data_IF_790457177129
#
_entry.id   IF_790457177129
#
_cell.length_a   1.000
_cell.length_b   1.000
_cell.length_c   1.000
_cell.angle_alpha   90.00
_cell.angle_beta   90.00
_cell.angle_gamma   90.00
#
_symmetry.space_group_name_H-M   'P 1'
#
loop_
_entity.id
_entity.type
_entity.pdbx_description
1 polymer ?
#
# COMPACT_ATOMS: atom_id res chain seq x y z
N UNK A 1 41.31 34.22 -26.16
CA UNK A 1 40.43 33.78 -25.40
C UNK A 1 39.71 32.38 -25.98
N UNK A 2 40.00 31.38 -25.06
CA UNK A 2 39.71 29.75 -25.67
C UNK A 2 38.84 29.91 -26.55
N UNK A 3 38.26 29.24 -27.59
CA UNK A 3 37.46 28.66 -28.64
C UNK A 3 36.56 27.83 -27.56
N UNK A 4 36.84 27.21 -26.74
CA UNK A 4 36.06 26.53 -25.77
C UNK A 4 34.90 27.40 -24.71
N UNK A 5 35.19 28.87 -24.66
CA UNK A 5 34.83 30.03 -24.37
C UNK A 5 33.84 30.61 -24.77
N UNK A 6 34.05 30.47 -25.98
CA UNK A 6 33.32 31.10 -27.45
C UNK A 6 32.07 30.19 -27.22
N UNK A 7 31.90 28.50 -27.58
CA UNK A 7 31.35 27.71 -27.90
C UNK A 7 30.42 27.37 -26.40
N UNK A 8 31.18 27.87 -25.21
CA UNK A 8 30.16 27.76 -24.02
C UNK A 8 28.83 28.82 -23.97
N UNK A 9 29.82 29.86 -24.22
CA UNK A 9 28.86 31.58 -24.41
C UNK A 9 28.03 31.00 -25.24
N UNK A 10 28.42 30.71 -26.67
CA UNK A 10 27.17 30.48 -28.01
C UNK A 10 26.27 29.27 -27.37
N UNK A 11 26.61 28.35 -26.93
CA UNK A 11 25.78 26.98 -26.47
C UNK A 11 24.95 27.70 -25.10
N UNK A 12 25.27 28.92 -24.47
CA UNK A 12 24.57 29.34 -23.35
C UNK A 12 23.53 30.46 -24.22
N UNK A 13 24.04 31.36 -25.47
CA UNK A 13 23.09 32.05 -26.19
C UNK A 13 22.11 31.29 -27.19
N UNK A 14 22.76 30.15 -27.09
CA UNK A 14 21.43 29.31 -28.30
C UNK A 14 20.57 28.50 -27.57
N UNK A 15 21.04 28.47 -26.01
CA UNK A 15 20.02 28.12 -25.37
C UNK A 15 18.91 29.15 -24.52
N UNK A 16 19.54 30.16 -24.60
CA UNK A 16 19.36 31.78 -24.00
C UNK A 16 17.87 32.08 -25.19
N UNK A 17 18.49 31.92 -26.47
CA UNK A 17 17.46 32.30 -27.60
C UNK A 17 16.30 31.22 -27.54
N UNK A 18 16.57 29.82 -27.28
CA UNK A 18 15.59 29.01 -27.41
C UNK A 18 14.49 29.17 -25.62
N UNK A 19 14.98 29.72 -24.90
CA UNK A 19 14.32 30.45 -23.72
C UNK A 19 13.57 31.56 -24.13
N UNK A 20 14.04 32.65 -24.78
CA UNK A 20 13.09 33.85 -25.05
C UNK A 20 11.88 33.52 -26.28
N UNK A 21 11.26 32.41 -27.11
CA UNK A 21 10.60 32.05 -27.22
C UNK A 21 9.63 31.55 -25.85
N UNK A 22 9.94 31.02 -24.63
CA UNK A 22 8.90 30.31 -23.85
C UNK A 22 8.50 31.32 -22.88
N UNK A 23 8.96 33.09 -23.12
CA UNK A 23 8.51 34.16 -22.83
C UNK A 23 6.89 34.42 -22.84
N UNK A 24 6.56 33.64 -24.24
CA UNK A 24 5.21 33.65 -24.55
C UNK A 24 4.01 32.74 -24.06
N UNK A 25 4.52 31.79 -23.34
CA UNK A 25 4.01 30.70 -23.31
C UNK A 25 4.03 30.28 -21.77
N UNK A 26 4.22 30.84 -21.03
CA UNK A 26 4.32 30.48 -19.30
C UNK A 26 4.67 29.38 -18.90
N UNK A 27 6.23 29.66 -19.04
CA UNK A 27 7.20 29.10 -17.82
C UNK A 27 6.82 27.88 -16.80
N UNK A 28 7.22 26.61 -17.93
CA UNK A 28 7.18 25.53 -16.78
C UNK A 28 9.02 24.75 -16.88
N UNK A 29 9.50 24.95 -17.98
CA UNK A 29 10.63 24.37 -18.32
C UNK A 29 11.47 25.17 -17.35
N UNK A 30 11.62 26.81 -16.92
CA UNK A 30 12.66 27.12 -16.02
C UNK A 30 12.57 26.71 -14.66
N UNK A 31 11.44 26.00 -14.31
CA UNK A 31 11.37 25.34 -12.81
C UNK A 31 11.64 24.21 -12.59
N UNK A 32 11.54 23.33 -13.77
CA UNK A 32 12.00 22.19 -13.79
C UNK A 32 14.00 22.23 -13.80
N UNK A 33 14.34 23.39 -14.33
CA UNK A 33 15.87 23.43 -14.59
C UNK A 33 16.35 23.66 -13.18
N UNK A 34 15.53 24.84 -12.30
CA UNK A 34 15.74 25.17 -10.87
C UNK A 34 15.82 24.21 -10.00
N UNK A 35 14.99 23.06 -9.78
CA UNK A 35 15.06 22.29 -9.34
C UNK A 35 16.06 21.25 -9.75
N UNK A 36 16.45 20.91 -11.05
CA UNK A 36 17.33 20.27 -11.42
C UNK A 36 18.48 20.63 -10.87
N UNK A 37 19.40 22.04 -10.76
CA UNK A 37 20.16 22.53 -10.27
C UNK A 37 19.99 22.48 -8.32
N UNK A 38 19.21 22.81 -8.30
CA UNK A 38 19.36 22.23 -6.70
C UNK A 38 19.38 20.99 -6.10
N UNK A 39 19.32 19.87 -6.95
CA UNK A 39 19.75 18.46 -7.14
C UNK A 39 21.34 18.10 -7.49
N UNK A 40 22.18 18.99 -7.57
CA UNK A 40 23.29 18.46 -8.07
C UNK A 40 24.06 18.58 -6.70
N UNK A 41 24.80 17.52 -6.43
CA UNK A 41 25.63 17.16 -5.28
C UNK A 41 26.95 16.79 -6.07
N UNK A 42 28.23 17.24 -4.89
CA UNK A 42 29.40 17.05 -5.45
C UNK A 42 29.91 15.82 -6.36
N UNK A 43 29.41 14.86 -5.86
CA UNK A 43 29.02 13.32 -6.42
C UNK A 43 28.99 13.04 -8.04
N UNK A 44 27.71 13.65 -8.14
CA UNK A 44 26.92 13.95 -9.53
C UNK A 44 28.02 14.81 -10.31
N UNK A 45 28.31 16.30 -9.85
CA UNK A 45 29.25 17.06 -10.37
C UNK A 45 30.68 16.27 -10.88
N UNK A 46 31.49 15.67 -9.87
CA UNK A 46 32.38 14.62 -10.21
C UNK A 46 32.49 13.72 -11.16
N UNK A 47 31.03 12.61 -11.42
CA UNK A 47 30.46 11.85 -12.15
C UNK A 47 30.65 12.48 -13.80
N UNK A 48 29.56 13.50 -13.88
CA UNK A 48 30.27 14.06 -15.21
C UNK A 48 31.08 14.98 -15.90
N UNK A 49 32.08 15.29 -14.67
CA UNK A 49 33.65 15.84 -14.94
C UNK A 49 34.38 14.75 -15.63
N UNK A 50 34.59 13.38 -14.63
CA UNK A 50 34.75 12.32 -14.85
C UNK A 50 34.74 11.91 -16.24
N UNK A 51 33.26 11.88 -16.82
CA UNK A 51 32.70 11.21 -17.98
C UNK A 51 33.59 12.33 -19.47
N UNK A 52 33.24 13.77 -18.99
CA UNK A 52 33.97 15.15 -20.24
C UNK A 52 35.64 14.87 -20.17
N UNK A 53 36.62 14.54 -19.30
CA UNK A 53 38.09 13.99 -19.24
C UNK A 53 38.06 13.21 -20.25
N UNK A 54 38.00 12.47 -20.83
CA UNK A 54 38.38 11.47 -21.50
C UNK A 54 38.20 12.04 -23.27
N UNK A 55 39.24 12.39 -23.82
CA UNK A 55 39.03 13.30 -25.23
C UNK A 55 38.28 12.40 -26.44
N UNK A 56 38.40 11.02 -26.28
CA UNK A 56 37.51 9.86 -26.98
C UNK A 56 36.34 10.14 -26.74
N UNK A 57 35.65 10.10 -25.44
CA UNK A 57 34.15 10.23 -25.23
C UNK A 57 33.83 11.36 -25.44
N UNK A 58 34.41 12.54 -25.76
CA UNK A 58 34.13 14.09 -25.86
C UNK A 58 33.80 14.42 -26.89
N UNK A 59 35.23 13.45 -28.09
CA UNK A 59 34.82 13.32 -29.34
C UNK A 59 33.69 12.41 -29.76
N UNK A 60 33.08 11.74 -29.01
CA UNK A 60 32.61 10.63 -29.56
C UNK A 60 30.83 11.96 -29.11
N UNK A 61 30.61 11.90 -28.12
CA UNK A 61 29.86 13.02 -27.93
C UNK A 61 29.53 14.14 -28.92
N UNK A 62 30.48 14.86 -29.05
CA UNK A 62 30.25 15.68 -30.36
C UNK A 62 29.53 15.95 -31.60
N UNK A 63 30.71 13.95 -31.80
CA UNK A 63 30.03 13.61 -33.13
C UNK A 63 28.90 13.24 -33.10
N UNK A 64 28.48 12.44 -32.45
CA UNK A 64 26.79 12.23 -32.14
C UNK A 64 26.03 13.31 -31.98
N UNK A 65 26.44 14.61 -31.47
CA UNK A 65 25.53 15.65 -31.96
C UNK A 65 25.76 16.23 -32.89
N UNK A 66 26.48 16.28 -33.77
CA UNK A 66 26.83 16.79 -34.95
C UNK A 66 25.96 15.71 -35.98
N UNK A 67 26.03 14.56 -36.07
CA UNK A 67 25.43 13.69 -36.58
C UNK A 67 23.84 13.79 -36.36
N UNK A 68 22.90 13.98 -35.47
CA UNK A 68 22.41 14.61 -35.49
C UNK A 68 21.60 15.69 -35.90
N UNK A 69 22.42 16.30 -36.09
CA UNK A 69 22.40 17.83 -36.85
C UNK A 69 22.29 17.72 -38.23
N UNK A 70 22.48 16.56 -38.96
CA UNK A 70 23.01 16.49 -40.24
C UNK A 70 21.79 16.80 -41.67
N UNK A 71 21.14 16.01 -40.57
CA UNK A 71 19.51 15.67 -41.29
C UNK A 71 18.30 16.72 -41.22
N UNK A 72 18.79 17.83 -40.37
CA UNK A 72 17.64 18.86 -40.39
C UNK A 72 17.55 19.53 -41.46
N UNK A 73 16.50 19.66 -41.90
CA UNK A 73 15.89 20.56 -43.25
C UNK A 73 15.14 20.89 -43.24
N UNK A 74 14.18 21.19 -41.74
CA UNK A 74 12.77 21.79 -41.93
C UNK A 74 12.41 22.45 -40.66
N UNK A 75 11.66 22.92 -40.38
CA UNK A 75 11.10 23.01 -39.20
C UNK A 75 10.12 22.15 -38.30
N UNK A 76 10.17 21.37 -38.98
CA UNK A 76 8.93 20.18 -38.55
C UNK A 76 10.17 19.31 -37.65
N UNK A 77 11.28 19.08 -38.78
CA UNK A 77 12.14 18.36 -38.21
C UNK A 77 12.70 18.65 -36.44
N UNK A 78 13.13 20.43 -36.71
CA UNK A 78 12.91 20.61 -35.03
C UNK A 78 11.99 20.39 -34.56
N UNK A 79 10.66 20.22 -34.65
CA UNK A 79 10.08 20.29 -33.94
C UNK A 79 9.79 18.70 -33.37
N UNK A 80 9.89 18.17 -34.38
CA UNK A 80 10.08 16.04 -33.92
C UNK A 80 11.44 16.03 -32.57
N UNK A 81 12.51 16.84 -33.13
CA UNK A 81 13.51 16.54 -32.45
C UNK A 81 13.58 17.38 -30.91
N UNK A 82 12.45 18.30 -30.77
CA UNK A 82 12.40 18.68 -29.61
C UNK A 82 11.09 18.14 -28.44
N UNK A 83 10.20 17.41 -29.67
CA UNK A 83 9.42 16.28 -29.29
C UNK A 83 9.53 15.29 -28.32
N UNK A 84 11.45 14.71 -28.89
CA UNK A 84 12.14 13.72 -28.95
C UNK A 84 13.27 14.19 -27.63
N UNK A 85 13.49 15.42 -27.48
CA UNK A 85 14.22 15.80 -26.34
C UNK A 85 12.71 16.17 -25.58
N UNK A 86 11.90 16.52 -25.60
CA UNK A 86 10.82 16.49 -24.53
C UNK A 86 11.03 14.95 -23.48
N UNK A 87 10.74 13.92 -24.31
CA UNK A 87 11.22 12.99 -23.50
C UNK A 87 12.86 12.84 -23.45
N UNK A 88 13.35 13.84 -22.46
CA UNK A 88 14.93 13.78 -21.46
C UNK A 88 14.25 12.16 -20.76
N UNK A 89 15.94 11.36 -20.55
CA UNK A 89 15.77 10.42 -19.84
C UNK A 89 15.14 10.64 -18.78
N UNK A 90 13.83 10.51 -18.08
CA UNK A 90 13.30 10.26 -16.67
C UNK A 90 14.61 9.55 -16.49
N UNK A 91 15.20 10.26 -15.18
CA UNK A 91 16.04 9.49 -14.58
C UNK A 91 15.92 8.44 -13.66
N UNK A 92 16.69 6.83 -14.26
CA UNK A 92 15.84 5.57 -13.80
C UNK A 92 15.91 5.28 -12.48
N UNK A 93 15.34 6.42 -11.88
CA UNK A 93 14.84 5.80 -10.17
C UNK A 93 13.37 4.51 -10.20
N UNK A 94 14.29 3.77 -9.59
CA UNK A 94 13.12 2.32 -9.19
C UNK A 94 11.88 2.87 -8.47
N UNK A 95 11.24 3.08 -8.71
CA UNK A 95 9.95 3.33 -7.81
C UNK A 95 9.28 2.19 -7.07
N UNK A 96 8.74 2.27 -6.22
CA UNK A 96 8.15 0.98 -5.05
C UNK A 96 6.98 1.16 -4.97
N UNK A 97 6.05 0.03 -5.32
CA UNK A 97 4.84 0.21 -4.16
C UNK A 97 4.84 -0.92 -3.12
N UNK A 98 5.20 -0.25 -1.75
CA UNK A 98 5.65 -0.79 -1.07
C UNK A 98 6.69 -1.63 -1.25
N UNK A 99 6.95 -3.22 -1.17
CA UNK A 99 8.67 -3.86 -1.35
C UNK A 99 7.87 -4.22 -2.16
N UNK A 100 7.20 -3.92 -3.76
CA UNK A 100 6.84 -4.24 -5.07
C UNK A 100 7.91 -3.35 -5.95
N UNK A 101 8.93 -3.92 -6.49
CA UNK A 101 9.24 -3.19 -7.62
C UNK A 101 7.88 -2.52 -8.87
N UNK A 102 7.89 -0.96 -9.04
CA UNK A 102 7.32 -0.53 -9.85
C UNK A 102 7.87 -0.62 -11.46
N UNK A 103 7.67 -0.97 -12.45
CA UNK A 103 8.50 -1.65 -13.57
C UNK A 103 7.43 -0.66 -14.59
N UNK A 104 8.36 0.42 -15.49
CA UNK A 104 8.04 0.81 -16.61
C UNK A 104 8.76 0.58 -17.73
N UNK A 105 8.55 1.11 -19.23
CA UNK A 105 8.93 1.26 -20.40
C UNK A 105 10.59 1.45 -20.64
N UNK A 106 10.62 2.83 -19.23
CA UNK A 106 11.97 3.54 -19.07
C UNK A 106 13.08 2.29 -18.10
N UNK A 107 12.52 1.61 -17.35
CA UNK A 107 13.16 0.81 -16.11
C UNK A 107 13.66 -0.27 -17.07
N UNK A 108 12.42 -0.73 -17.56
CA UNK A 108 12.48 -2.75 -17.91
C UNK A 108 13.25 -3.25 -17.77
N UNK A 109 14.70 -2.82 -19.03
CA UNK A 109 15.56 -3.60 -19.28
C UNK A 109 16.46 -3.49 -18.20
N UNK A 110 16.93 -2.52 -16.96
CA UNK A 110 17.40 -2.16 -16.37
C UNK A 110 17.28 -3.01 -15.21
N UNK A 111 16.04 -3.16 -14.67
CA UNK A 111 15.81 -4.24 -13.42
C UNK A 111 16.07 -5.36 -13.66
N UNK A 112 15.19 -5.58 -15.00
CA UNK A 112 15.22 -7.16 -15.30
C UNK A 112 16.27 -6.90 -16.63
N UNK A 113 17.36 -7.47 -15.89
CA UNK A 113 18.71 -7.27 -16.85
C UNK A 113 19.08 -8.71 -16.68
N UNK A 114 18.50 -9.68 -16.07
CA UNK A 114 19.10 -10.96 -16.26
C UNK A 114 19.69 -11.66 -14.48
N UNK A 115 20.15 -10.67 -14.20
CA UNK A 115 21.05 -10.75 -12.84
C UNK A 115 20.71 -11.36 -11.81
N UNK A 116 19.69 -11.08 -11.16
CA UNK A 116 18.55 -11.25 -10.82
C UNK A 116 17.04 -12.76 -11.33
N UNK A 117 17.01 -12.91 -10.92
CA UNK A 117 15.23 -13.68 -11.29
C UNK A 117 14.27 -12.84 -10.49
N UNK A 118 13.16 -12.58 -11.31
CA UNK A 118 11.88 -12.22 -11.25
C UNK A 118 10.99 -12.56 -11.18
N UNK A 119 9.85 -12.24 -10.72
CA UNK A 119 8.29 -12.69 -10.93
C UNK A 119 7.51 -11.15 -10.84
N UNK A 120 7.16 -10.56 -12.46
CA UNK A 120 6.37 -9.90 -12.54
C UNK A 120 4.87 -9.65 -12.43
N UNK A 121 3.96 -9.02 -12.07
CA UNK A 121 2.76 -8.85 -12.12
C UNK A 121 2.76 -8.18 -13.52
N UNK A 122 1.81 -8.22 -14.80
CA UNK A 122 1.44 -7.27 -15.70
C UNK A 122 -0.07 -7.15 -15.53
N UNK A 123 -0.47 -5.93 -15.22
CA UNK A 123 -1.88 -5.53 -14.46
C UNK A 123 -2.26 -4.59 -15.43
N UNK A 124 -3.58 -3.91 -15.05
CA UNK A 124 -3.91 -2.89 -15.40
C UNK A 124 -4.94 -1.90 -14.20
N UNK A 125 -4.77 -0.87 -14.21
CA UNK A 125 -5.55 -0.01 -13.31
C UNK A 125 -7.10 -0.29 -13.00
N UNK A 126 -7.99 -0.40 -14.02
CA UNK A 126 -9.23 -0.96 -13.84
C UNK A 126 -9.53 -1.93 -13.77
N UNK A 127 -8.66 -3.29 -14.04
CA UNK A 127 -8.87 -4.94 -13.53
C UNK A 127 -8.90 -4.57 -12.61
N UNK A 128 -10.60 -5.55 -12.01
CA UNK A 128 -11.05 -5.91 -10.74
C UNK A 128 -10.36 -6.83 -10.09
N UNK A 129 -9.61 -7.85 -10.89
CA UNK A 129 -9.23 -9.29 -10.65
C UNK A 129 -7.32 -8.85 -10.18
N UNK A 130 -6.75 -7.59 -10.56
CA UNK A 130 -5.89 -7.22 -10.27
C UNK A 130 -5.89 -6.61 -8.80
N UNK A 131 -7.00 -5.60 -9.03
CA UNK A 131 -7.41 -4.73 -7.68
C UNK A 131 -7.31 -6.06 -6.49
N UNK A 132 -7.87 -7.66 -6.74
CA UNK A 132 -8.25 -8.57 -5.79
C UNK A 132 -7.18 -9.02 -5.41
N UNK A 133 -5.78 -8.94 -6.63
CA UNK A 133 -4.69 -9.40 -6.32
C UNK A 133 -3.70 -8.68 -5.86
N UNK A 134 -3.59 -7.65 -5.97
CA UNK A 134 -2.73 -6.53 -5.08
C UNK A 134 -2.08 -6.00 -3.93
N UNK A 135 -3.56 -6.45 -3.00
CA UNK A 135 -3.32 -6.97 -1.47
C UNK A 135 -2.17 -8.22 -0.90
N UNK A 136 -2.52 -8.96 -1.78
CA UNK A 136 -1.50 -10.54 -1.64
C UNK A 136 -0.41 -10.46 -2.62
N UNK A 137 0.15 -9.80 -3.27
CA UNK A 137 0.82 -9.42 -4.43
C UNK A 137 1.88 -8.60 -3.58
N UNK A 138 1.40 -7.39 -3.09
CA UNK A 138 2.24 -6.64 -2.14
C UNK A 138 2.70 -7.30 -0.72
N UNK A 139 2.15 -8.33 -0.03
CA UNK A 139 2.16 -9.12 1.03
C UNK A 139 3.24 -9.89 0.67
N UNK A 140 3.37 -10.40 -0.79
CA UNK A 140 4.41 -11.28 -1.31
C UNK A 140 5.77 -10.21 -1.33
N UNK A 141 5.15 -9.14 -2.02
CA UNK A 141 6.76 -8.25 -1.55
C UNK A 141 7.84 -8.09 -0.58
N UNK A 142 6.48 -8.06 0.99
CA UNK A 142 7.02 -8.11 1.39
C UNK A 142 7.60 -9.31 2.61
N UNK A 143 7.46 -10.14 2.02
CA UNK A 143 7.89 -11.76 2.28
C UNK A 143 9.27 -11.86 1.90
N UNK A 144 9.70 -11.02 0.64
CA UNK A 144 11.19 -11.03 0.10
C UNK A 144 11.78 -9.80 -0.03
N UNK A 145 11.64 -8.79 0.98
CA UNK A 145 11.87 -7.47 1.39
C UNK A 145 13.50 -7.47 1.81
N UNK A 146 13.54 -8.56 2.52
CA UNK A 146 14.78 -9.40 3.28
C UNK A 146 15.78 -9.77 2.38
N UNK A 147 15.29 -9.98 0.77
CA UNK A 147 16.45 -10.69 0.03
C UNK A 147 16.06 -10.20 -1.42
N UNK A 148 16.05 -8.52 -1.75
CA UNK A 148 15.89 -7.82 -2.48
C UNK A 148 17.27 -8.20 -3.60
N UNK A 149 18.40 -8.37 -3.24
CA UNK A 149 19.76 -9.06 -3.90
C UNK A 149 19.65 -10.04 -4.00
N UNK A 150 18.89 -11.05 -4.01
CA UNK A 150 18.37 -12.51 -4.59
C UNK A 150 17.48 -12.53 -5.35
N UNK A 151 16.44 -12.06 -5.27
CA UNK A 151 14.90 -12.25 -5.65
C UNK A 151 14.48 -10.30 -6.53
N UNK A 152 13.21 -10.56 -7.23
CA UNK A 152 12.97 -9.18 -7.33
C UNK A 152 11.24 -9.48 -8.04
N UNK A 153 10.62 -9.15 -6.70
CA UNK A 153 9.08 -9.14 -6.99
C UNK A 153 8.47 -7.40 -7.79
N UNK A 154 8.37 -7.66 -8.44
CA UNK A 154 7.71 -6.43 -9.68
C UNK A 154 6.47 -6.80 -10.36
N UNK A 155 5.66 -5.42 -10.42
CA UNK A 155 4.47 -5.25 -11.25
C UNK A 155 4.93 -4.07 -12.43
N UNK A 156 4.34 -4.49 -13.44
CA UNK A 156 4.29 -3.55 -14.53
C UNK A 156 2.95 -3.17 -15.17
N UNK A 157 2.95 -2.07 -15.31
CA UNK A 157 1.07 -1.04 -15.90
C UNK A 157 1.09 -1.67 -17.37
N UNK A 158 1.05 -3.35 -17.84
CA UNK A 158 0.67 -3.24 -19.39
C UNK A 158 -0.17 -2.71 -20.08
N UNK A 159 -1.49 -1.93 -19.10
CA UNK A 159 -2.29 -1.31 -20.16
C UNK A 159 -1.69 0.13 -20.81
N UNK A 160 -1.07 0.37 -19.62
CA UNK A 160 -0.11 2.24 -20.20
C UNK A 160 1.31 1.45 -21.74
N UNK A 161 1.35 0.92 -21.21
CA UNK A 161 2.99 0.30 -21.50
C UNK A 161 2.67 -1.25 -22.59
N UNK A 162 1.34 -0.92 -23.50
CA UNK A 162 0.94 -1.96 -24.33
C UNK A 162 2.01 -2.75 -25.30
N UNK A 163 2.66 -2.22 -25.62
CA UNK A 163 4.39 -2.54 -26.68
C UNK A 163 4.93 -3.34 -25.71
N UNK A 164 5.47 -2.81 -24.71
CA UNK A 164 6.37 -4.46 -23.71
C UNK A 164 5.66 -5.55 -23.16
N UNK A 165 4.37 -4.96 -22.46
CA UNK A 165 3.44 -6.30 -22.48
C UNK A 165 3.23 -7.50 -23.63
N UNK A 166 2.88 -6.74 -25.02
CA UNK A 166 3.09 -7.46 -26.07
C UNK A 166 4.14 -8.44 -26.52
N UNK A 167 5.61 -7.77 -26.03
CA UNK A 167 6.61 -8.35 -26.14
C UNK A 167 6.55 -9.86 -25.38
N UNK A 168 6.21 -9.61 -24.30
CA UNK A 168 5.88 -10.95 -23.18
C UNK A 168 5.03 -11.58 -23.09
N UNK A 169 4.02 -11.54 -24.38
CA UNK A 169 2.57 -12.17 -24.82
C UNK A 169 1.65 -12.20 -23.67
N UNK A 170 1.54 -10.87 -22.89
CA UNK A 170 0.39 -10.35 -21.96
C UNK A 170 -1.00 -10.13 -22.85
N UNK A 171 -1.98 -11.44 -23.04
CA UNK A 171 -2.88 -10.41 -23.62
C UNK A 171 -4.28 -10.58 -22.79
N UNK A 172 -4.17 -10.66 -21.27
CA UNK A 172 -5.26 -10.14 -20.27
C UNK A 172 -4.89 -10.30 -19.42
N UNK A 173 -5.67 -9.73 -18.13
CA UNK A 173 -4.70 -8.95 -17.00
C UNK A 173 -5.70 -9.85 -15.72
N UNK A 174 -4.98 -10.29 -14.41
CA UNK A 174 -3.48 -10.18 -14.33
C UNK A 174 -2.68 -11.01 -15.12
N UNK A 175 -1.92 -11.28 -15.62
CA UNK A 175 -0.70 -12.21 -16.32
C UNK A 175 0.65 -11.89 -15.10
N UNK A 176 1.21 -13.25 -14.45
CA UNK A 176 2.37 -12.90 -13.53
C UNK A 176 3.37 -14.24 -14.59
N UNK A 177 4.12 -13.45 -14.65
CA UNK A 177 5.76 -14.29 -15.58
C UNK A 177 7.16 -14.07 -14.53
N UNK A 178 7.73 -15.22 -14.75
CA UNK A 178 8.36 -15.76 -13.82
C UNK A 178 9.75 -15.31 -14.78
N UNK A 179 10.60 -14.98 -14.39
CA UNK A 179 11.84 -14.14 -15.68
C UNK A 179 13.56 -15.42 -14.62
N UNK A 180 14.06 -15.85 -15.37
CA UNK A 180 14.84 -16.69 -14.78
C UNK A 180 16.20 -16.01 -14.34
N UNK A 181 16.88 -16.50 -13.65
CA UNK A 181 18.56 -15.85 -13.82
C UNK A 181 18.61 -15.61 -15.06
N UNK A 182 20.06 -15.14 -15.26
CA UNK A 182 20.62 -15.38 -17.20
C UNK A 182 19.68 -15.21 -18.26
N UNK A 183 18.34 -15.06 -18.22
CA UNK A 183 17.35 -14.78 -19.14
C UNK A 183 16.84 -13.59 -19.78
N UNK A 184 17.07 -12.91 -20.42
CA UNK A 184 17.22 -11.81 -21.09
C UNK A 184 16.20 -11.47 -22.11
N UNK A 185 16.01 -12.93 -22.98
CA UNK A 185 14.64 -13.19 -24.36
C UNK A 185 13.44 -13.32 -23.84
N UNK A 186 12.08 -12.85 -24.19
CA UNK A 186 11.04 -12.96 -24.37
C UNK A 186 10.62 -14.23 -24.17
N UNK A 187 10.93 -15.23 -25.32
CA UNK A 187 10.41 -16.49 -25.20
C UNK A 187 10.70 -17.21 -24.27
N UNK A 188 12.07 -17.37 -23.50
CA UNK A 188 12.53 -18.07 -22.19
C UNK A 188 11.89 -17.82 -20.68
N UNK A 189 11.23 -16.21 -21.10
CA UNK A 189 9.79 -16.40 -19.87
C UNK A 189 9.20 -16.96 -19.32
N UNK A 190 9.06 -17.53 -18.55
CA UNK A 190 7.54 -18.67 -17.96
C UNK A 190 6.59 -18.17 -17.46
N UNK A 191 5.03 -18.68 -18.16
CA UNK A 191 4.50 -17.69 -17.66
C UNK A 191 3.67 -18.57 -15.79
N UNK A 192 3.36 -17.97 -15.27
CA UNK A 192 2.95 -18.75 -13.56
C UNK A 192 1.41 -18.96 -13.97
N UNK A 193 1.24 -19.94 -12.84
CA UNK A 193 -0.03 -20.86 -13.78
C UNK A 193 -1.28 -20.89 -11.97
N UNK A 194 -0.10 -20.70 -11.61
CA UNK A 194 -0.49 -21.49 -10.06
C UNK A 194 -1.53 -20.33 -8.85
N UNK A 195 -1.99 -20.59 -7.72
CA UNK A 195 -2.50 -19.94 -7.27
C UNK A 195 -2.47 -18.52 -6.83
N UNK A 196 -3.67 -17.22 -6.94
CA UNK A 196 -2.87 -16.23 -6.45
C UNK A 196 -3.15 -15.91 -5.13
N UNK A 197 -3.16 -16.95 -4.05
CA UNK A 197 -2.84 -16.66 -2.45
C UNK A 197 -1.38 -16.33 -2.25
N UNK A 198 -1.14 -15.96 -1.04
CA UNK A 198 0.64 -15.59 -0.87
C UNK A 198 0.81 -16.76 -0.72
N UNK A 199 0.58 -18.10 -0.11
CA UNK A 199 1.24 -19.15 0.03
C UNK A 199 1.77 -19.71 -1.39
N UNK A 200 0.83 -19.83 -2.56
CA UNK A 200 1.15 -20.28 -3.39
C UNK A 200 2.14 -19.99 -4.32
N UNK A 201 2.38 -18.47 -4.15
CA UNK A 201 2.78 -16.87 -4.86
C UNK A 201 4.86 -17.44 -4.31
N UNK A 202 4.46 -17.24 -2.75
CA UNK A 202 5.58 -17.25 -2.24
C UNK A 202 6.28 -19.01 -2.36
N UNK A 203 5.90 -20.05 -2.33
CA UNK A 203 6.39 -21.79 -2.54
C UNK A 203 7.35 -21.46 -4.12
N UNK A 204 5.81 -20.90 -4.75
CA UNK A 204 6.73 -20.87 -6.28
C UNK A 204 7.67 -19.97 -6.49
N UNK A 205 7.93 -18.55 -5.92
CA UNK A 205 9.17 -17.84 -5.89
C UNK A 205 10.10 -18.38 -5.21
N UNK A 206 10.08 -19.45 -4.07
CA UNK A 206 11.08 -19.69 -3.22
C UNK A 206 11.60 -21.15 -4.41
N UNK A 207 10.69 -22.42 -4.49
CA UNK A 207 11.37 -23.19 -5.73
C UNK A 207 12.13 -22.60 -6.47
N UNK A 208 11.83 -21.83 -7.61
CA UNK A 208 12.49 -20.82 -8.43
C UNK A 208 13.87 -20.41 -8.48
N UNK A 209 14.02 -19.68 -6.71
CA UNK A 209 14.97 -18.85 -6.66
C UNK A 209 15.53 -19.48 -5.48
N UNK A 210 15.45 -20.02 -4.82
CA UNK A 210 15.98 -21.30 -3.74
C UNK A 210 16.01 -19.86 -2.17
N UNK A 211 14.87 -18.99 -2.04
CA UNK A 211 14.68 -17.62 -1.45
C UNK A 211 13.67 -18.24 -0.74
N UNK A 212 14.41 -18.44 0.65
CA UNK A 212 13.08 -18.98 1.73
C UNK A 212 12.19 -17.20 1.61
N UNK A 213 10.74 -17.65 1.71
CA UNK A 213 10.01 -16.22 2.30
C UNK A 213 10.25 -16.00 3.77
N UNK A 214 9.71 -14.85 3.86
CA UNK A 214 9.71 -14.63 5.48
C UNK A 214 8.10 -14.11 5.41
N UNK A 215 6.89 -15.01 5.07
CA UNK A 215 6.08 -14.25 5.45
C UNK A 215 5.70 -14.02 7.38
N UNK A 216 5.57 -12.61 7.44
CA UNK A 216 5.09 -12.25 8.73
C UNK A 216 3.64 -12.35 9.27
N UNK A 217 2.93 -13.26 10.03
CA UNK A 217 1.74 -13.74 10.34
C UNK A 217 1.23 -12.41 10.33
N UNK A 218 0.08 -11.89 9.99
CA UNK A 218 -0.75 -11.01 10.41
C UNK A 218 -1.26 -10.87 11.72
N UNK A 219 -0.67 -9.93 12.08
CA UNK A 219 -0.79 -9.90 13.64
C UNK A 219 -2.29 -9.74 14.00
N UNK A 220 -2.75 -10.87 15.06
CA UNK A 220 -4.10 -10.86 15.10
C UNK A 220 -4.59 -10.13 15.97
N UNK A 221 -5.50 -9.13 15.85
CA UNK A 221 -6.54 -8.31 16.69
C UNK A 221 -7.16 -8.65 17.57
N UNK A 222 -7.22 -10.55 17.70
CA UNK A 222 -8.13 -11.07 18.35
C UNK A 222 -6.95 -11.12 19.32
N UNK A 223 -7.33 -11.17 20.81
CA UNK A 223 -6.33 -10.77 21.53
C UNK A 223 -6.80 -13.09 22.22
N UNK A 224 -4.90 -13.33 22.02
CA UNK A 224 -4.98 -14.65 22.55
C UNK A 224 -4.67 -14.53 24.00
N UNK A 225 -5.78 -15.43 25.02
CA UNK A 225 -5.71 -15.79 26.56
C UNK A 225 -5.43 -16.74 27.09
N UNK A 226 -4.66 -17.10 27.74
CA UNK A 226 -4.05 -18.04 28.54
C UNK A 226 -4.24 -18.01 29.85
N UNK A 227 -4.21 -19.31 30.72
CA UNK A 227 -4.56 -19.26 32.18
C UNK A 227 -3.32 -17.70 32.88
N UNK A 228 -2.69 -17.27 32.14
CA UNK A 228 -1.07 -16.49 32.86
C UNK A 228 -2.01 -14.87 32.40
N UNK A 229 -3.33 -14.61 31.64
CA UNK A 229 -3.92 -13.47 31.87
C UNK A 229 -5.43 -13.24 31.21
N UNK A 230 -5.80 -14.29 31.23
CA UNK A 230 -7.07 -14.70 31.69
C UNK A 230 -8.04 -13.60 32.27
N UNK A 231 -7.56 -13.78 33.75
CA UNK A 231 -8.18 -12.85 34.78
C UNK A 231 -7.97 -11.31 34.37
N UNK A 232 -6.60 -10.95 34.22
CA UNK A 232 -6.50 -9.79 34.15
C UNK A 232 -7.21 -9.21 32.59
N UNK A 233 -7.09 -9.81 31.67
CA UNK A 233 -7.78 -9.31 30.87
C UNK A 233 -9.54 -9.17 30.49
N UNK A 234 -9.70 -10.56 30.56
CA UNK A 234 -11.25 -11.03 30.75
C UNK A 234 -12.00 -10.23 32.05
N UNK A 235 -11.80 -10.18 33.20
CA UNK A 235 -12.12 -9.80 34.36
C UNK A 235 -11.81 -8.11 34.31
N UNK A 236 -11.08 -7.45 34.04
CA UNK A 236 -11.10 -6.14 33.59
C UNK A 236 -12.21 -5.03 34.01
N UNK A 237 -12.32 -4.40 34.75
CA UNK A 237 -13.61 -3.59 35.69
C UNK A 237 -14.17 -2.47 34.21
N UNK A 238 -12.59 -2.21 33.40
CA UNK A 238 -12.73 -0.79 32.33
C UNK A 238 -12.88 -1.63 31.03
N UNK A 239 -13.03 -2.64 31.06
CA UNK A 239 -12.74 -3.36 29.37
C UNK A 239 -14.40 -3.97 29.71
N UNK A 240 -15.48 -4.48 28.10
CA UNK A 240 -16.00 -5.21 28.10
C UNK A 240 -15.43 -6.38 27.10
N UNK A 241 -15.23 -7.40 27.35
CA UNK A 241 -14.90 -8.48 26.96
C UNK A 241 -15.15 -9.63 26.22
N UNK A 242 -15.68 -9.57 24.75
CA UNK A 242 -16.41 -11.51 24.44
C UNK A 242 -14.75 -12.12 23.84
N UNK A 243 -15.00 -13.24 24.45
CA UNK A 243 -14.25 -14.57 24.96
C UNK A 243 -14.72 -16.04 23.33
N UNK A 244 -13.94 -16.21 22.68
CA UNK A 244 -14.20 -17.41 21.98
C UNK A 244 -13.61 -18.68 22.96
N UNK A 245 -14.23 -19.35 23.89
CA UNK A 245 -13.46 -20.58 23.98
C UNK A 245 -13.49 -21.35 23.20
N UNK A 246 -12.55 -21.97 22.39
CA UNK A 246 -12.34 -23.17 21.51
C UNK A 246 -11.76 -23.88 21.57
N UNK A 247 -11.32 -25.13 20.52
CA UNK A 247 -10.32 -25.80 20.33
C UNK A 247 -10.00 -26.33 19.12
N UNK A 248 -8.18 -26.25 18.90
CA UNK A 248 -7.76 -25.97 17.92
C UNK A 248 -8.01 -27.54 16.96
N UNK A 249 -8.97 -28.64 17.26
CA UNK A 249 -9.37 -29.56 16.44
C UNK A 249 -11.17 -29.11 16.13
N UNK A 250 -11.71 -28.47 16.49
CA UNK A 250 -12.84 -28.10 16.35
C UNK A 250 -13.43 -27.19 14.90
N UNK A 251 -13.94 -28.12 13.91
CA UNK A 251 -14.39 -27.98 12.77
C UNK A 251 -15.39 -26.14 12.50
N UNK A 252 -16.36 -26.17 13.65
CA UNK A 252 -17.06 -25.48 13.83
C UNK A 252 -16.03 -23.72 14.37
N UNK A 253 -15.25 -23.94 14.89
CA UNK A 253 -14.30 -22.86 15.34
C UNK A 253 -13.57 -22.62 14.11
N UNK A 254 -13.42 -23.12 13.56
CA UNK A 254 -12.24 -23.21 12.48
C UNK A 254 -12.80 -22.09 11.21
N UNK A 255 -14.22 -22.26 11.85
CA UNK A 255 -15.19 -21.20 10.29
C UNK A 255 -15.29 -20.14 11.10
N UNK A 256 -15.63 -20.41 12.19
CA UNK A 256 -15.76 -18.93 13.22
C UNK A 256 -14.58 -17.99 13.53
N UNK A 257 -13.31 -18.58 13.03
CA UNK A 257 -12.26 -17.84 13.30
C UNK A 257 -12.00 -16.71 12.05
N UNK A 258 -12.53 -16.20 10.93
CA UNK A 258 -11.92 -15.79 9.95
C UNK A 258 -13.36 -14.63 10.21
N UNK A 259 -14.49 -15.00 10.54
CA UNK A 259 -15.37 -13.31 11.28
C UNK A 259 -15.22 -13.13 12.23
N UNK A 260 -14.34 -13.65 13.60
CA UNK A 260 -13.99 -13.49 14.81
C UNK A 260 -12.83 -12.86 14.45
N UNK A 261 -11.79 -12.50 13.83
CA UNK A 261 -10.68 -11.91 13.30
C UNK A 261 -11.26 -10.42 13.20
N UNK A 262 -12.64 -10.51 11.75
CA UNK A 262 -12.96 -9.40 11.20
C UNK A 262 -13.76 -8.50 12.54
N UNK A 263 -14.49 -9.32 13.30
CA UNK A 263 -14.67 -8.29 14.69
C UNK A 263 -13.66 -8.09 15.13
N UNK A 264 -12.86 -8.90 15.67
CA UNK A 264 -11.82 -7.68 16.40
C UNK A 264 -10.69 -6.91 16.26
N UNK A 265 -10.93 -6.96 14.45
CA UNK A 265 -10.38 -5.90 13.35
C UNK A 265 -11.23 -4.36 13.97
N UNK A 266 -12.77 -4.79 14.05
CA UNK A 266 -13.72 -3.83 13.67
C UNK A 266 -13.90 -3.11 14.98
N UNK A 267 -13.69 -3.70 15.94
CA UNK A 267 -13.53 -3.29 17.53
C UNK A 267 -11.76 -3.12 18.54
N UNK A 268 -10.47 -3.12 17.62
CA UNK A 268 -9.28 -2.74 18.10
C UNK A 268 -9.41 -1.50 18.45
N UNK A 269 -9.84 -0.44 17.92
CA UNK A 269 -9.81 0.77 18.53
C UNK A 269 -11.28 1.61 19.36
N UNK A 270 -12.05 0.38 19.81
CA UNK A 270 -12.89 0.92 20.68
C UNK A 270 -11.90 0.85 22.36
N UNK A 271 -11.69 1.64 22.89
CA UNK A 271 -11.27 1.29 24.34
C UNK A 271 -11.51 0.72 24.73
N UNK A 272 -13.26 0.49 25.40
CA UNK A 272 -13.83 0.17 26.00
C UNK A 272 -14.09 -1.95 26.06
N UNK A 273 -13.58 -2.14 24.33
CA UNK A 273 -13.71 -2.84 24.33
C UNK A 273 -12.97 -3.97 23.33
N UNK A 274 -12.88 -5.75 23.84
CA UNK A 274 -12.24 -6.27 23.82
C UNK A 274 -12.59 -7.48 23.39
N UNK A 275 -11.76 -8.41 22.19
CA UNK A 275 -12.36 -9.44 21.46
C UNK A 275 -11.50 -10.35 21.71
N UNK A 276 -11.40 -11.64 22.02
CA UNK A 276 -10.45 -12.29 23.03
C UNK A 276 -10.93 -13.96 22.69
N UNK A 277 -9.89 -14.86 22.55
CA UNK A 277 -10.24 -16.29 22.46
C UNK A 277 -9.12 -16.91 23.25
N UNK A 278 -9.45 -18.30 23.32
CA UNK A 278 -8.54 -19.11 24.68
C UNK A 278 -8.92 -20.89 24.29
N UNK A 279 -7.71 -21.12 24.32
CA UNK A 279 -8.09 -22.63 23.59
C UNK A 279 -8.13 -23.41 24.69
N UNK A 280 -9.33 -23.78 25.64
CA UNK A 280 -9.67 -24.03 26.22
C UNK A 280 -9.72 -25.71 26.32
N UNK A 281 -9.39 -26.26 25.49
CA UNK A 281 -9.05 -27.93 25.60
C UNK A 281 -7.38 -27.89 25.84
N UNK A 282 -6.67 -27.37 26.05
CA UNK A 282 -5.46 -26.75 26.53
C UNK A 282 -5.10 -25.90 27.42
N UNK A 283 -5.76 -24.81 27.70
CA UNK A 283 -6.23 -23.93 28.72
C UNK A 283 -7.40 -24.28 29.78
N UNK A 284 -7.02 -25.81 30.30
CA UNK A 284 -8.38 -26.89 31.12
C UNK A 284 -8.86 -25.66 32.28
N UNK A 285 -7.97 -25.03 32.98
CA UNK A 285 -8.18 -24.60 34.47
C UNK A 285 -9.19 -23.74 34.14
N UNK A 286 -9.25 -22.88 32.85
CA UNK A 286 -10.16 -21.99 32.66
C UNK A 286 -11.41 -22.38 32.03
N UNK A 287 -11.06 -23.54 31.21
CA UNK A 287 -12.34 -23.88 30.93
C UNK A 287 -13.36 -24.55 31.55
N UNK A 288 -12.72 -25.18 33.08
CA UNK A 288 -13.58 -25.32 34.17
C UNK A 288 -14.01 -24.80 34.87
N UNK A 289 -12.75 -23.53 35.32
CA UNK A 289 -13.96 -22.39 35.69
C UNK A 289 -14.99 -21.80 35.48
N UNK A 290 -15.21 -21.83 33.77
CA UNK A 290 -16.54 -21.54 33.39
C UNK A 290 -17.13 -22.42 32.44
N UNK A 291 -17.30 -23.98 33.25
CA UNK A 291 -17.93 -24.48 32.92
C UNK A 291 -18.41 -25.14 31.41
N UNK A 292 -17.36 -24.61 30.70
CA UNK A 292 -16.89 -24.77 29.05
C UNK A 292 -17.09 -26.64 28.57
N UNK A 293 -18.25 -26.99 28.16
CA UNK A 293 -18.19 -28.27 27.76
C UNK A 293 -18.44 -28.42 26.24
N UNK A 294 -18.42 -27.55 25.63
CA UNK A 294 -18.73 -27.83 24.08
C UNK A 294 -18.42 -26.58 23.65
N UNK A 295 -17.34 -26.50 21.83
CA UNK A 295 -16.70 -25.62 21.67
C UNK A 295 -17.70 -25.32 19.91
N UNK A 296 -17.63 -24.00 19.73
CA UNK A 296 -17.16 -22.77 19.98
C UNK A 296 -18.10 -22.29 21.58
N UNK A 297 -17.88 -22.66 22.41
CA UNK A 297 -18.33 -21.34 23.57
C UNK A 297 -18.09 -19.83 23.61
N UNK A 298 -19.17 -19.12 24.10
CA UNK A 298 -18.92 -17.71 23.38
C UNK A 298 -19.25 -16.80 24.79
N UNK A 299 -18.47 -16.26 25.60
CA UNK A 299 -19.29 -15.58 27.06
C UNK A 299 -18.49 -14.22 26.55
N UNK A 300 -19.53 -13.33 26.95
CA UNK A 300 -19.23 -11.85 27.29
C UNK A 300 -18.99 -11.67 28.71
N UNK A 301 -17.79 -11.04 29.25
CA UNK A 301 -17.53 -10.42 30.50
C UNK A 301 -17.67 -8.74 30.36
N UNK A 302 -18.85 -7.99 30.91
CA UNK A 302 -19.44 -7.06 31.20
C UNK A 302 -18.37 -5.96 31.83
N UNK A 303 -17.95 -4.84 31.70
CA UNK A 303 -16.62 -3.98 32.64
C UNK A 303 -17.75 -3.88 33.72
N UNK A 304 -16.83 -4.23 34.90
CA UNK A 304 -17.10 -3.67 36.29
C UNK A 304 -18.08 -4.70 37.11
N UNK A 305 -18.47 -5.81 36.15
CA UNK A 305 -19.21 -7.40 36.46
C UNK A 305 -18.41 -8.50 36.65
N UNK A 306 -18.59 -8.89 37.70
CA UNK A 306 -18.07 -10.19 37.80
C UNK A 306 -18.65 -11.45 37.34
N UNK A 307 -19.03 -11.41 36.80
CA UNK A 307 -20.23 -12.32 36.33
C UNK A 307 -20.60 -12.43 34.83
N UNK A 308 -19.63 -13.25 34.31
CA UNK A 308 -19.92 -13.84 32.71
C UNK A 308 -21.55 -14.41 32.00
N UNK A 309 -21.78 -13.04 30.81
CA UNK A 309 -22.90 -13.70 30.52
C UNK A 309 -22.59 -14.58 29.37
N UNK A 310 -23.65 -15.35 28.87
CA UNK A 310 -23.45 -16.34 27.75
C UNK A 310 -23.97 -15.56 26.32
N UNK A 311 -22.98 -15.84 25.31
CA UNK A 311 -23.48 -14.77 23.93
C UNK A 311 -24.56 -15.67 23.19
N UNK A 312 -25.40 -15.81 22.97
CA UNK A 312 -26.50 -16.32 22.47
C UNK A 312 -26.91 -15.83 21.20
N UNK A 313 -26.74 -14.56 20.51
CA UNK A 313 -26.44 -13.63 19.15
C UNK A 313 -26.17 -14.53 18.15
N UNK A 314 -26.45 -14.22 16.77
CA UNK A 314 -26.00 -14.84 15.60
C UNK A 314 -24.01 -15.23 15.55
N UNK A 315 -23.60 -16.04 15.34
CA UNK A 315 -22.16 -16.41 15.00
C UNK A 315 -21.84 -15.86 13.39
N UNK A 316 -22.24 -14.99 13.08
CA UNK A 316 -22.30 -13.87 11.86
C UNK A 316 -21.77 -12.66 12.02
N UNK A 317 -21.16 -11.84 11.60
CA UNK A 317 -20.56 -10.43 11.21
C UNK A 317 -22.20 -9.48 12.32
N UNK A 318 -23.19 -9.39 11.12
CA UNK A 318 -24.31 -9.08 11.82
C UNK A 318 -24.29 -9.35 13.53
N UNK A 319 -24.73 -10.19 13.91
CA UNK A 319 -25.02 -10.74 15.12
C UNK A 319 -23.71 -9.65 16.52
N UNK A 320 -22.81 -10.10 15.62
CA UNK A 320 -21.43 -9.73 16.41
C UNK A 320 -21.48 -7.94 17.25
N UNK A 321 -21.77 -7.40 15.79
CA UNK A 321 -21.30 -6.23 15.93
C UNK A 321 -22.91 -5.38 16.45
N UNK A 322 -23.92 -6.17 15.92
CA UNK A 322 -25.04 -5.70 17.32
C UNK A 322 -24.66 -6.03 18.65
N UNK A 323 -24.25 -6.47 18.81
CA UNK A 323 -24.35 -7.14 20.32
C UNK A 323 -22.96 -6.22 21.10
N UNK A 324 -22.08 -5.88 20.17
CA UNK A 324 -20.74 -5.08 21.02
C UNK A 324 -20.87 -3.43 20.50
N UNK A 325 -21.66 -3.52 19.51
CA UNK A 325 -22.29 -1.81 19.20
C UNK A 325 -23.21 -1.77 20.81
N UNK A 326 -24.35 -2.71 21.38
CA UNK A 326 -25.04 -2.25 22.48
C UNK A 326 -24.00 -2.40 23.47
N UNK A 327 -22.88 -3.47 23.76
CA UNK A 327 -22.58 -3.41 25.29
C UNK A 327 -21.05 -2.50 25.09
N UNK A 328 -20.52 -2.13 24.55
CA UNK A 328 -19.29 -1.55 23.55
C UNK A 328 -19.83 -0.02 23.71
N UNK A 329 -21.14 0.40 23.38
CA UNK A 329 -21.60 1.74 23.15
C UNK A 329 -20.68 2.57 21.78
N UNK A 330 -20.65 1.50 21.02
CA UNK A 330 -19.60 1.94 19.75
C UNK A 330 -20.80 1.99 18.36
N UNK A 331 -20.45 2.30 17.35
CA UNK A 331 -20.66 2.77 16.48
C UNK A 331 -20.75 1.89 15.19
N UNK A 332 -20.42 0.84 15.07
CA UNK A 332 -19.38 0.00 13.92
C UNK A 332 -20.76 -0.52 13.06
N UNK A 333 -20.47 -0.93 11.55
CA UNK A 333 -21.17 -1.29 10.50
C UNK A 333 -20.07 -2.19 9.81
N UNK A 334 -21.41 -3.63 9.20
CA UNK A 334 -20.61 -4.71 9.13
C UNK A 334 -20.25 -4.22 7.67
N UNK A 335 -18.64 -4.86 7.77
CA UNK A 335 -17.20 -4.57 6.69
C UNK A 335 -16.39 -3.41 7.31
N UNK A 336 -16.25 -3.86 8.79
CA UNK A 336 -15.88 -2.73 9.81
C UNK A 336 -16.28 -1.03 9.91
N UNK A 337 -16.82 -0.83 9.05
CA UNK A 337 -17.16 0.75 8.62
C UNK A 337 -17.85 0.99 10.01
N UNK A 338 -18.17 2.30 10.05
CA UNK A 338 -18.95 3.33 10.69
C UNK A 338 -19.92 3.49 10.70
N UNK A 339 -21.29 2.97 11.67
CA UNK A 339 -22.48 3.27 11.44
C UNK A 339 -22.94 4.92 11.19
N UNK A 340 -23.71 5.66 10.36
CA UNK A 340 -23.85 7.05 10.19
C UNK A 340 -24.29 7.85 11.47
N UNK A 341 -24.41 6.87 12.52
CA UNK A 341 -24.59 7.76 13.96
C UNK A 341 -23.52 7.48 14.78
N UNK A 342 -21.97 7.11 14.20
CA UNK A 342 -20.98 7.63 14.58
C UNK A 342 -20.50 8.91 14.91
N UNK A 343 -20.16 8.85 16.12
CA UNK A 343 -19.05 10.50 16.46
C UNK A 343 -20.58 11.40 16.48
N UNK A 344 -21.73 11.25 16.58
CA UNK A 344 -22.84 12.07 16.25
C UNK A 344 -23.26 11.91 18.21
N UNK A 345 -23.27 13.22 18.29
CA UNK A 345 -23.87 13.68 19.61
C UNK A 345 -25.40 13.90 19.62
N UNK A 346 -26.33 12.90 20.24
CA UNK A 346 -27.56 13.15 19.76
C UNK A 346 -28.42 14.30 20.18
N UNK A 347 -28.18 14.98 21.34
CA UNK A 347 -28.67 16.42 21.78
C UNK A 347 -28.28 17.35 21.03
N UNK A 348 -27.30 17.14 20.32
CA UNK A 348 -26.59 18.61 19.60
C UNK A 348 -27.35 18.78 18.03
N UNK A 349 -28.00 17.20 17.92
CA UNK A 349 -29.27 17.22 16.23
C UNK A 349 -30.22 17.60 16.87
N UNK A 350 -30.96 18.24 17.41
CA UNK A 350 -32.31 18.77 17.99
C UNK A 350 -31.50 20.24 17.82
N UNK A 351 -30.61 20.69 18.87
CA UNK A 351 -29.89 21.71 18.60
C UNK A 351 -29.34 22.57 16.74
N UNK A 352 -29.16 21.66 15.83
CA UNK A 352 -28.34 22.28 14.82
C UNK A 352 -30.13 22.17 13.77
N UNK A 353 -31.40 21.27 14.39
CA UNK A 353 -32.34 21.58 13.81
C UNK A 353 -33.14 23.37 14.50
N UNK A 354 -33.00 22.98 15.76
CA UNK A 354 -33.50 24.57 16.03
C UNK A 354 -32.49 25.90 15.39
N UNK A 355 -31.18 26.09 14.89
CA UNK A 355 -30.26 26.72 14.84
C UNK A 355 -30.86 27.12 13.45
N UNK A 356 -31.51 26.11 13.13
CA UNK A 356 -31.87 26.11 10.98
C UNK A 356 -33.22 26.69 11.02
N UNK A 357 -33.88 26.34 12.01
CA UNK A 357 -35.57 26.75 11.97
C UNK A 357 -35.60 28.34 12.82
N UNK A 358 -34.86 29.24 13.26
CA UNK A 358 -34.88 30.02 14.14
C UNK A 358 -33.55 30.79 14.25
N UNK A 359 -33.50 31.54 13.04
CA UNK A 359 -32.45 32.61 12.69
C UNK A 359 -31.92 33.62 13.82
N UNK A 360 -33.00 34.14 14.78
CA UNK A 360 -33.25 34.82 16.02
C UNK A 360 -32.26 34.24 17.37
N UNK A 361 -32.20 32.76 17.30
CA UNK A 361 -31.71 32.24 18.26
C UNK A 361 -30.32 31.89 18.66
N UNK A 362 -29.82 31.79 16.88
CA UNK A 362 -28.42 31.61 16.46
C UNK A 362 -26.63 31.24 17.41
N UNK A 363 -27.31 32.90 17.99
CA UNK A 363 -25.82 33.19 18.82
C UNK A 363 -25.88 32.22 19.92
N UNK A 364 -27.31 32.50 20.60
CA UNK A 364 -27.53 31.75 22.05
C UNK A 364 -27.58 30.23 21.63
N UNK A 365 -27.89 29.89 20.52
CA UNK A 365 -27.80 28.07 19.87
C UNK A 365 -26.19 27.81 19.88
N UNK A 366 -25.16 28.76 19.38
CA UNK A 366 -24.16 28.57 19.27
C UNK A 366 -23.25 28.02 20.91
N UNK A 367 -23.69 29.42 21.58
CA UNK A 367 -23.30 29.28 23.11
C UNK A 367 -23.54 27.88 23.42
N UNK A 368 -24.44 27.87 23.74
CA UNK A 368 -25.41 26.72 24.22
C UNK A 368 -24.80 24.70 23.89
N UNK A 369 -24.27 24.81 22.90
CA UNK A 369 -23.87 24.07 21.82
C UNK A 369 -22.55 23.87 22.08
N UNK A 370 -21.55 25.02 22.01
CA UNK A 370 -20.25 24.96 22.53
C UNK A 370 -19.82 24.89 23.95
N UNK A 371 -20.66 25.05 24.82
CA UNK A 371 -20.40 24.69 26.29
C UNK A 371 -20.90 22.97 26.79
N UNK A 372 -22.17 22.61 26.15
CA UNK A 372 -22.55 21.23 25.99
C UNK A 372 -21.17 20.24 25.30
N UNK A 373 -20.51 20.78 23.66
CA UNK A 373 -19.59 19.68 23.48
C UNK A 373 -17.70 20.20 24.55
N UNK A 374 -17.91 21.15 25.48
CA UNK A 374 -16.81 21.17 26.50
C UNK A 374 -17.21 20.47 27.63
N UNK A 375 -18.26 20.31 27.94
CA UNK A 375 -18.58 19.13 28.76
C UNK A 375 -18.65 17.42 28.41
N UNK A 376 -18.89 17.35 27.16
CA UNK A 376 -18.83 16.20 26.77
C UNK A 376 -17.51 15.79 26.89
N UNK A 377 -16.43 16.53 25.62
CA UNK A 377 -14.92 16.50 26.00
C UNK A 377 -13.85 15.99 27.21
N UNK A 378 -14.96 16.38 28.47
CA UNK A 378 -14.19 16.45 30.01
C UNK A 378 -14.44 14.87 30.40
N UNK A 379 -15.49 14.32 30.26
CA UNK A 379 -15.78 13.02 31.03
C UNK A 379 -15.39 11.54 29.90
#
# INVERSE_FOLDING_TARGET
MSFLKKLFFFLIAANAAFLGYDFYLGGRVAYDLVDNVKQLNQEKLNYYFNELKSPEKLAGHVNNAFGQLKDINSLDDILQLVRRSTSLPKSSIVTYDGNVVVLTDDNFHTVIDGSKPALVEFYAPWCGHCKKLAPTYAQLGDAFAHQKDNVIIAKFNADEHRNTGAVYGVKGFPTLKWFPKGVKNPEEVEQYQGGRDLSSLASFVQEKSGVAPRIKAKKSDVVELTTKNFHQVALNPKKNVLVEFYASWCGHCKNLAPIYETIATAYSGVENCVVAKIDADKERDIGAEFDISGYPTIKFFPAGESEPVAYEGGRNEAGFIEFLNKHCNAQRAVGGGLLPAAGRIGHLDEKAIEFIKNPAAREQIQKEVADAVKDHASR
#
